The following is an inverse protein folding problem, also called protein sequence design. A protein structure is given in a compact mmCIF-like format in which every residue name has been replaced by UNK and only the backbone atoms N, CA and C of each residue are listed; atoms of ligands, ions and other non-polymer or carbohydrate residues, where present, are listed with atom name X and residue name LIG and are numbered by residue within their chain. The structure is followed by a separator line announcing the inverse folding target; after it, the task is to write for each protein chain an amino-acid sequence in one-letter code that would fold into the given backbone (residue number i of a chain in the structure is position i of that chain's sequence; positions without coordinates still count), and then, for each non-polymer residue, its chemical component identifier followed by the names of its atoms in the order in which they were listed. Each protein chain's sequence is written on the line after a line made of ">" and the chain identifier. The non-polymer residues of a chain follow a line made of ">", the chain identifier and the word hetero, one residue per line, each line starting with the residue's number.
data_IF_296853164391
#
_entry.id   IF_296853164391
#
_cell.length_a   1.000
_cell.length_b   1.000
_cell.length_c   1.000
_cell.angle_alpha   90.00
_cell.angle_beta   90.00
_cell.angle_gamma   90.00
#
_symmetry.space_group_name_H-M   'P 1'
#
loop_
_entity.id
_entity.type
_entity.pdbx_description
1 polymer ?
#
# COMPACT_ATOMS: atom_id res chain seq x y z
N UNK A 1 39.06 -10.46 35.27
CA UNK A 1 37.99 -8.93 35.83
C UNK A 1 37.20 -8.51 34.06
N UNK A 2 37.14 -9.08 32.93
CA UNK A 2 35.93 -8.39 32.11
C UNK A 2 34.82 -8.64 31.67
N UNK A 3 34.49 -9.80 32.70
CA UNK A 3 33.17 -10.16 32.22
C UNK A 3 32.03 -10.09 33.27
N UNK A 4 32.31 -8.85 34.50
CA UNK A 4 31.59 -8.65 35.29
C UNK A 4 31.10 -7.54 35.11
N UNK A 5 31.70 -7.13 33.43
CA UNK A 5 30.82 -5.52 33.31
C UNK A 5 30.25 -6.00 32.48
N UNK A 6 29.20 -6.73 31.60
CA UNK A 6 28.66 -7.14 30.47
C UNK A 6 27.18 -7.53 30.97
N UNK A 7 27.33 -7.88 32.64
CA UNK A 7 26.19 -8.40 33.31
C UNK A 7 25.08 -6.96 33.82
N UNK A 8 25.39 -6.29 33.95
CA UNK A 8 25.03 -5.13 34.53
C UNK A 8 24.52 -3.97 33.28
N UNK A 9 25.07 -3.94 32.26
CA UNK A 9 24.19 -3.61 30.94
C UNK A 9 22.88 -4.71 30.22
N UNK A 10 22.17 -5.75 31.06
CA UNK A 10 20.99 -6.47 31.55
C UNK A 10 20.07 -5.93 31.91
N UNK A 11 20.30 -4.41 32.06
CA UNK A 11 19.01 -4.04 32.40
C UNK A 11 18.19 -2.83 31.35
N UNK A 12 18.17 -3.05 30.27
CA UNK A 12 17.79 -1.86 28.92
C UNK A 12 17.35 -3.23 28.43
N UNK A 13 16.24 -3.73 28.83
CA UNK A 13 15.36 -4.87 28.12
C UNK A 13 14.10 -4.14 28.73
N UNK A 14 12.70 -3.61 27.64
CA UNK A 14 12.05 -3.56 27.59
C UNK A 14 11.31 -1.98 28.00
N UNK A 15 11.58 -1.22 27.07
CA UNK A 15 10.65 -0.19 26.49
C UNK A 15 11.03 0.33 25.24
N UNK A 16 9.96 -0.42 24.28
CA UNK A 16 10.25 -0.05 22.49
C UNK A 16 10.34 -1.06 21.64
N UNK A 17 9.06 -2.79 21.82
CA UNK A 17 8.28 -3.57 21.50
C UNK A 17 7.69 -2.77 20.28
N UNK A 18 7.65 -2.53 18.99
CA UNK A 18 6.46 -1.95 18.38
C UNK A 18 7.42 -1.08 17.78
N UNK A 19 8.28 -0.64 16.60
CA UNK A 19 8.69 0.23 15.32
C UNK A 19 7.88 -0.89 14.34
N UNK A 20 6.41 -0.71 14.09
CA UNK A 20 5.79 -0.85 13.34
C UNK A 20 6.56 -0.55 12.05
N UNK A 21 7.21 -0.83 11.04
CA UNK A 21 8.02 -0.05 9.93
C UNK A 21 7.07 0.72 8.85
N UNK A 22 7.00 1.74 9.23
CA UNK A 22 7.21 2.39 7.84
C UNK A 22 7.09 1.72 6.33
N UNK A 23 6.40 0.66 6.38
CA UNK A 23 6.37 0.03 5.15
C UNK A 23 6.32 0.96 3.91
N UNK A 24 6.60 0.96 2.42
CA UNK A 24 6.27 2.25 2.27
C UNK A 24 4.92 1.45 1.56
N UNK A 25 3.72 2.19 1.69
CA UNK A 25 3.08 1.89 1.17
C UNK A 25 2.59 2.43 0.06
N UNK A 26 1.97 1.71 -1.18
CA UNK A 26 1.68 2.40 -1.67
C UNK A 26 0.99 3.55 -1.89
N UNK A 27 0.56 4.76 -2.53
CA UNK A 27 -0.02 6.08 -1.82
C UNK A 27 -1.31 6.18 -2.29
N UNK A 28 -2.06 4.92 -3.07
CA UNK A 28 -3.35 4.47 -3.60
C UNK A 28 -3.95 4.21 -1.85
N UNK A 29 -3.53 2.92 -1.72
CA UNK A 29 -4.07 1.78 -1.21
C UNK A 29 -4.09 2.95 0.88
N UNK A 30 -3.09 3.53 0.60
CA UNK A 30 -3.50 4.37 2.25
C UNK A 30 -4.49 5.15 1.96
N UNK A 31 -4.37 6.32 1.04
CA UNK A 31 -5.80 6.93 0.57
C UNK A 31 -7.37 6.54 1.04
N UNK A 32 -7.12 5.63 0.31
CA UNK A 32 -8.60 4.53 0.49
C UNK A 32 -8.73 4.07 1.98
N UNK A 33 -7.36 4.01 2.63
CA UNK A 33 -7.62 3.10 4.08
C UNK A 33 -7.86 4.46 5.00
N UNK A 34 -7.37 5.42 4.52
CA UNK A 34 -7.27 6.76 5.78
C UNK A 34 -8.83 7.45 5.37
N UNK A 35 -9.57 7.35 3.98
CA UNK A 35 -10.45 7.75 4.50
C UNK A 35 -11.94 6.88 4.43
N UNK A 36 -11.59 5.56 4.67
CA UNK A 36 -12.51 4.60 5.65
C UNK A 36 -12.15 4.90 7.05
N UNK A 37 -10.75 5.15 7.79
CA UNK A 37 -10.88 5.21 8.80
C UNK A 37 -11.86 6.67 9.12
N UNK A 38 -11.46 7.48 8.46
CA UNK A 38 -12.22 9.06 8.50
C UNK A 38 -13.76 8.67 8.24
N UNK A 39 -14.33 7.63 8.08
CA UNK A 39 -15.41 7.53 7.68
C UNK A 39 -15.67 7.05 9.21
N UNK A 40 -15.24 5.49 9.25
CA UNK A 40 -15.28 5.02 10.85
C UNK A 40 -15.19 6.33 12.07
N UNK A 41 -14.63 6.89 12.18
CA UNK A 41 -14.38 8.19 12.85
C UNK A 41 -12.94 7.85 13.90
N UNK A 42 -12.53 7.19 13.67
CA UNK A 42 -11.24 6.55 14.25
C UNK A 42 -9.89 7.42 14.15
N UNK A 43 -9.42 7.93 15.49
CA UNK A 43 -8.06 8.67 15.67
C UNK A 43 -7.76 8.09 16.41
N UNK A 44 -5.95 8.73 16.44
CA UNK A 44 -4.81 8.16 17.15
C UNK A 44 -4.58 7.12 16.32
N UNK A 45 -3.84 6.53 17.57
CA UNK A 45 -3.50 5.11 17.50
C UNK A 45 -4.41 3.79 16.66
N UNK A 46 -5.83 4.33 17.00
CA UNK A 46 -6.65 3.46 16.62
C UNK A 46 -6.79 3.33 14.73
N UNK A 47 -6.97 4.67 14.66
CA UNK A 47 -6.42 4.98 13.10
C UNK A 47 -5.27 4.76 12.20
N UNK A 48 -3.85 4.55 13.13
CA UNK A 48 -2.94 4.04 12.16
C UNK A 48 -3.10 2.42 12.64
N UNK A 49 -3.44 1.84 13.40
CA UNK A 49 -3.57 0.42 13.32
C UNK A 49 -4.63 -0.20 12.15
N UNK A 50 -5.74 0.60 12.42
CA UNK A 50 -6.70 0.36 11.14
C UNK A 50 -6.43 0.26 9.96
N UNK A 51 -5.78 1.44 9.48
CA UNK A 51 -4.48 2.08 8.44
C UNK A 51 -4.27 1.03 7.51
N UNK A 52 -3.13 0.97 8.95
CA UNK A 52 -1.82 -0.47 8.39
C UNK A 52 -2.84 -1.29 8.57
N UNK A 53 -3.90 -2.15 8.90
CA UNK A 53 -4.10 -3.04 8.58
C UNK A 53 -4.73 -3.39 7.51
N UNK A 54 -5.33 -2.24 7.19
CA UNK A 54 -6.24 -2.13 5.81
C UNK A 54 -4.92 -2.26 4.40
N UNK A 55 -4.31 -1.74 4.66
CA UNK A 55 -3.12 -1.21 3.41
C UNK A 55 -2.30 -2.97 3.21
N UNK A 56 -2.39 -3.49 4.47
CA UNK A 56 -1.57 -4.75 4.18
C UNK A 56 -2.53 -5.79 3.64
N UNK A 57 -3.96 -6.00 4.03
CA UNK A 57 -5.30 -6.74 3.77
C UNK A 57 -5.30 -6.22 1.65
N UNK A 58 -5.02 -4.51 1.83
CA UNK A 58 -5.55 -4.35 0.09
C UNK A 58 -4.12 -4.96 -0.65
N UNK A 59 -3.08 -4.76 -0.36
CA UNK A 59 -2.02 -5.51 -0.84
C UNK A 59 -2.13 -7.43 -1.04
N UNK A 60 -2.43 -7.38 0.33
CA UNK A 60 -3.30 -8.79 0.02
C UNK A 60 -4.01 -9.13 -0.75
N UNK A 61 -4.64 -8.61 -0.58
CA UNK A 61 -6.06 -8.87 -1.84
C UNK A 61 -5.82 -8.85 -3.33
N UNK A 62 -4.89 -7.71 -3.66
CA UNK A 62 -4.30 -7.30 -4.91
C UNK A 62 -3.64 -8.72 -5.32
N UNK A 63 -2.37 -9.19 -4.37
CA UNK A 63 -1.79 -10.38 -4.78
C UNK A 63 -2.49 -11.26 -5.28
N UNK A 64 -3.72 -11.80 -3.97
CA UNK A 64 -5.01 -12.98 -3.97
C UNK A 64 -5.52 -13.11 -5.28
N UNK A 65 -5.93 -12.09 -5.54
CA UNK A 65 -7.06 -11.79 -6.76
C UNK A 65 -5.87 -11.97 -8.33
N UNK A 66 -4.49 -11.54 -8.47
CA UNK A 66 -4.03 -12.16 -9.74
C UNK A 66 -2.62 -13.69 -9.27
N UNK A 67 -3.24 -14.02 -7.67
CA UNK A 67 -2.90 -15.52 -8.43
C UNK A 67 -3.97 -16.41 -8.38
N UNK A 68 -5.63 -15.57 -8.11
CA UNK A 68 -6.34 -16.80 -8.66
C UNK A 68 -6.44 -16.22 -10.15
N UNK A 69 -6.29 -15.24 -10.40
CA UNK A 69 -5.72 -14.84 -12.11
C UNK A 69 -5.00 -15.96 -12.47
N UNK A 70 -3.86 -16.59 -12.13
CA UNK A 70 -2.84 -16.97 -12.59
C UNK A 70 -3.54 -18.68 -12.66
N UNK A 71 -3.98 -18.58 -11.70
CA UNK A 71 -4.23 -20.40 -11.71
C UNK A 71 -5.56 -20.64 -12.54
N UNK A 72 -6.67 -19.72 -13.07
CA UNK A 72 -7.57 -19.76 -13.38
C UNK A 72 -7.08 -19.92 -15.19
N UNK A 73 -5.92 -19.30 -15.44
CA UNK A 73 -4.84 -19.36 -16.67
C UNK A 73 -4.41 -20.79 -16.76
N UNK A 74 -3.93 -21.46 -15.20
CA UNK A 74 -3.39 -22.65 -15.23
C UNK A 74 -1.98 -22.56 -15.18
N UNK A 75 -1.13 -21.31 -14.89
CA UNK A 75 -0.21 -20.92 -14.96
C UNK A 75 0.98 -21.32 -13.69
N UNK A 76 1.61 -21.92 -14.07
CA UNK A 76 2.85 -22.49 -13.22
C UNK A 76 4.28 -22.12 -13.03
N UNK A 77 4.61 -21.89 -12.26
CA UNK A 77 5.87 -21.63 -12.30
C UNK A 77 6.40 -20.25 -12.42
N UNK A 78 7.53 -19.86 -13.23
CA UNK A 78 7.83 -18.65 -13.40
C UNK A 78 6.85 -18.20 -14.41
N UNK A 79 5.84 -18.65 -14.60
CA UNK A 79 4.87 -17.98 -15.90
C UNK A 79 4.28 -17.50 -15.00
N UNK A 80 3.52 -18.15 -13.92
CA UNK A 80 2.72 -17.36 -12.44
C UNK A 80 3.40 -16.84 -12.13
N UNK A 81 4.70 -16.91 -11.72
CA UNK A 81 5.11 -14.96 -10.95
C UNK A 81 5.47 -13.58 -11.91
N UNK A 82 5.88 -14.59 -12.75
CA UNK A 82 5.74 -13.13 -13.96
C UNK A 82 4.02 -12.67 -14.43
N UNK A 83 3.35 -13.51 -14.22
CA UNK A 83 1.98 -12.84 -14.20
C UNK A 83 1.72 -11.93 -12.67
N UNK A 84 1.74 -13.04 -11.88
CA UNK A 84 1.29 -11.63 -10.96
C UNK A 84 2.08 -10.77 -10.63
N UNK A 85 3.21 -10.44 -10.82
CA UNK A 85 3.82 -9.20 -10.79
C UNK A 85 3.75 -8.60 -11.63
N UNK A 86 3.04 -8.63 -13.58
CA UNK A 86 2.24 -7.63 -13.74
C UNK A 86 1.20 -7.45 -13.33
N UNK A 87 0.44 -8.23 -13.14
CA UNK A 87 -1.04 -7.84 -12.82
C UNK A 87 -0.72 -6.98 -11.19
N UNK A 88 -0.26 -7.30 -10.46
CA UNK A 88 -0.51 -5.97 -9.89
C UNK A 88 0.01 -4.66 -9.72
N UNK A 89 1.61 -5.12 -11.03
CA UNK A 89 1.66 -3.74 -11.17
C UNK A 89 0.76 -3.27 -12.21
N UNK A 90 0.35 -3.43 -12.61
CA UNK A 90 -1.35 -3.56 -14.06
C UNK A 90 -2.16 -2.82 -12.89
N UNK A 91 -2.74 -3.45 -11.66
CA UNK A 91 -3.77 -2.74 -10.94
C UNK A 91 -3.45 -1.82 -10.38
N UNK A 92 -2.09 -2.02 -9.60
CA UNK A 92 -1.59 -0.17 -9.45
C UNK A 92 -1.69 1.00 -10.39
N UNK A 93 -1.18 0.39 -11.55
CA UNK A 93 -1.38 1.78 -12.87
C UNK A 93 -3.02 1.85 -12.79
N UNK A 94 -4.02 0.96 -12.87
CA UNK A 94 -5.38 1.33 -13.03
C UNK A 94 -6.01 2.05 -12.28
N UNK A 95 -5.37 1.96 -11.11
CA UNK A 95 -5.50 2.83 -9.64
C UNK A 95 -5.10 4.22 -9.07
N UNK A 96 -3.78 4.08 -9.75
CA UNK A 96 -2.95 5.32 -10.14
C UNK A 96 -3.51 6.70 -11.26
N UNK A 97 -4.67 5.61 -12.69
CA UNK A 97 -5.36 6.19 -13.48
C UNK A 97 -6.21 6.61 -12.81
N UNK A 98 -7.08 6.10 -12.27
CA UNK A 98 -8.58 6.51 -11.36
C UNK A 98 -8.03 7.44 -10.28
N UNK A 99 -7.32 7.72 -9.71
CA UNK A 99 -7.38 8.90 -8.80
C UNK A 99 -6.76 9.70 -9.51
N UNK A 100 -5.90 10.04 -10.89
CA UNK A 100 -5.35 10.73 -11.72
C UNK A 100 -7.00 11.06 -12.06
N UNK A 101 -7.85 10.83 -12.40
CA UNK A 101 -8.99 11.37 -13.15
C UNK A 101 -10.13 11.75 -12.37
N UNK A 102 -9.94 11.11 -10.74
CA UNK A 102 -10.73 11.73 -9.61
C UNK A 102 -10.00 13.45 -8.94
N UNK A 103 -8.74 13.40 -9.19
CA UNK A 103 -8.15 14.48 -8.69
C UNK A 103 -7.91 15.56 -10.04
N UNK A 104 -7.94 15.28 -11.07
CA UNK A 104 -8.86 15.97 -12.75
C UNK A 104 -9.67 16.42 -12.01
N UNK A 105 -11.06 15.45 -12.09
CA UNK A 105 -12.36 16.10 -11.58
C UNK A 105 -12.31 16.84 -10.33
N UNK A 106 -11.63 16.68 -9.37
CA UNK A 106 -11.70 18.05 -8.03
C UNK A 106 -11.41 19.60 -8.80
N UNK A 107 -10.31 19.46 -9.60
CA UNK A 107 -9.80 20.06 -10.47
C UNK A 107 -11.19 21.37 -11.43
N UNK A 108 -12.19 20.48 -11.52
CA UNK A 108 -13.04 20.96 -12.83
C UNK A 108 -12.48 20.29 -14.60
N UNK A 109 -11.17 19.94 -14.05
CA UNK A 109 -10.83 19.73 -15.70
C UNK A 109 -11.77 19.10 -16.36
N UNK A 110 -12.08 19.06 -17.83
CA UNK A 110 -12.81 18.53 -18.96
C UNK A 110 -12.00 18.61 -20.08
N UNK A 111 -12.83 17.69 -21.15
CA UNK A 111 -11.94 17.71 -22.65
C UNK A 111 -10.43 17.31 -22.15
N UNK A 112 -9.77 18.23 -23.61
CA UNK A 112 -8.31 17.88 -23.82
C UNK A 112 -7.34 18.00 -22.32
N UNK A 113 -7.41 19.23 -21.35
CA UNK A 113 -7.11 19.88 -20.19
C UNK A 113 -7.25 18.89 -19.12
N UNK A 114 -8.39 17.67 -19.11
CA UNK A 114 -8.15 16.43 -18.37
C UNK A 114 -7.39 15.45 -19.02
N UNK A 115 -7.16 14.86 -20.04
CA UNK A 115 -6.50 13.98 -20.62
C UNK A 115 -5.32 13.91 -20.10
N UNK A 116 -4.61 15.47 -20.63
CA UNK A 116 -3.00 16.11 -20.06
C UNK A 116 -2.78 15.76 -19.23
N UNK A 117 -3.80 16.10 -18.26
CA UNK A 117 -3.39 16.29 -16.37
C UNK A 117 -3.38 14.48 -16.16
N UNK A 118 -4.11 13.73 -16.71
CA UNK A 118 -3.98 12.30 -15.83
C UNK A 118 -2.83 11.68 -16.83
N UNK A 119 -2.78 11.58 -18.25
CA UNK A 119 -1.49 11.35 -18.31
C UNK A 119 -0.10 11.58 -17.91
N UNK A 120 -0.02 13.23 -17.60
CA UNK A 120 1.11 13.38 -17.01
C UNK A 120 0.96 13.07 -15.59
N UNK A 121 -0.04 13.00 -15.16
CA UNK A 121 -0.01 12.54 -13.37
C UNK A 121 0.32 11.12 -13.26
N UNK A 122 -0.14 9.96 -14.30
CA UNK A 122 0.20 8.60 -14.54
C UNK A 122 1.83 8.38 -14.54
N UNK A 123 2.20 9.39 -15.37
CA UNK A 123 3.68 9.29 -15.72
C UNK A 123 4.57 9.91 -14.74
N UNK A 124 4.29 10.82 -13.64
CA UNK A 124 5.20 10.87 -12.73
C UNK A 124 4.46 10.62 -11.38
N UNK A 125 3.77 9.03 -11.26
CA UNK A 125 3.30 8.36 -10.01
C UNK A 125 4.24 6.86 -10.29
#
# INVERSE_FOLDING_TARGET
>A
MKRILMVLSLCVTVLGMGMGGAQSATPAAQLQCEAQAAAKKLAGAAKTSFVGKCVKDAAGAATGKCEKAAADKKLAGAAKNSFIQKCVKTDAATDTAAQCEKAAAVKKLAGAAKNSFVQKCVKSA
#
